data_IF_715785119485
#
_entry.id   IF_715785119485
#
_cell.length_a   1.000
_cell.length_b   1.000
_cell.length_c   1.000
_cell.angle_alpha   90.00
_cell.angle_beta   90.00
_cell.angle_gamma   90.00
#
_symmetry.space_group_name_H-M   'P 1'
#
loop_
_entity.id
_entity.type
_entity.pdbx_description
1 polymer ?
#
# COMPACT_ATOMS: atom_id res chain seq x y z
N UNK A 1 -13.24 -20.11 -2.66
CA UNK A 1 -12.70 -18.51 -2.26
C UNK A 1 -11.79 -19.63 -0.69
N UNK A 2 -10.67 -18.74 -0.88
CA UNK A 2 -9.29 -19.08 -0.20
C UNK A 2 -10.18 -18.58 1.73
N UNK A 3 -9.67 -19.33 2.85
CA UNK A 3 -10.10 -18.71 4.21
C UNK A 3 -9.42 -17.93 4.54
N UNK A 4 -9.96 -17.06 5.03
CA UNK A 4 -8.95 -15.39 5.29
C UNK A 4 -8.16 -15.56 6.02
N UNK A 5 -8.26 -17.00 6.92
CA UNK A 5 -6.99 -17.51 8.06
C UNK A 5 -6.03 -17.91 7.24
N UNK A 6 -5.93 -18.40 5.85
CA UNK A 6 -5.42 -19.18 4.92
C UNK A 6 -5.00 -18.44 3.78
N UNK A 7 -5.07 -17.10 3.91
CA UNK A 7 -4.58 -16.24 2.21
C UNK A 7 -3.43 -15.71 2.73
N UNK A 8 -2.48 -15.72 1.90
CA UNK A 8 -1.76 -14.44 1.96
C UNK A 8 -1.40 -13.14 2.01
N UNK A 9 -0.36 -11.87 2.55
CA UNK A 9 -1.13 -10.42 2.85
C UNK A 9 -1.44 -10.12 0.95
N UNK A 10 -0.37 -10.94 0.09
CA UNK A 10 -0.28 -10.18 -1.37
C UNK A 10 -2.27 -10.80 -1.85
N UNK A 11 -3.04 -11.94 -1.50
CA UNK A 11 -3.45 -12.36 -2.14
C UNK A 11 -4.94 -11.60 -1.11
N UNK A 12 -5.12 -10.95 -0.11
CA UNK A 12 -5.78 -10.65 0.71
C UNK A 12 -6.13 -9.03 0.06
N UNK A 13 -4.84 -8.82 0.30
CA UNK A 13 -4.71 -6.99 -0.56
C UNK A 13 -5.15 -6.89 -2.09
N UNK A 14 -4.77 -8.03 -3.33
CA UNK A 14 -5.79 -8.28 -4.22
C UNK A 14 -6.98 -8.10 -4.20
N UNK A 15 -7.55 -8.71 -3.11
CA UNK A 15 -8.63 -8.86 -2.86
C UNK A 15 -9.59 -7.65 -2.37
N UNK A 16 -9.18 -7.23 -1.58
CA UNK A 16 -9.08 -5.00 -1.53
C UNK A 16 -9.06 -4.50 -2.41
N UNK A 17 -7.98 -4.44 -3.19
CA UNK A 17 -8.06 -3.14 -4.48
C UNK A 17 -8.59 -3.93 -5.51
N UNK A 18 -9.89 -4.80 -5.73
CA UNK A 18 -10.86 -5.30 -6.80
C UNK A 18 -12.22 -4.71 -5.97
N UNK A 19 -12.24 -4.59 -4.55
CA UNK A 19 -13.44 -4.20 -4.47
C UNK A 19 -13.24 -3.45 -2.85
N UNK A 20 -12.75 -1.96 -3.01
CA UNK A 20 -12.71 -1.48 -2.22
C UNK A 20 -13.52 -0.73 -1.57
N UNK A 21 -14.64 -0.65 -2.00
CA UNK A 21 -16.04 -0.10 -1.38
C UNK A 21 -16.57 -1.29 -0.06
N UNK A 22 -16.01 -2.49 -0.67
CA UNK A 22 -16.43 -3.75 0.90
C UNK A 22 -15.75 -2.97 2.07
N UNK A 23 -14.75 -2.80 2.10
CA UNK A 23 -13.64 -2.37 3.01
C UNK A 23 -13.58 -0.97 4.04
N UNK A 24 -14.44 0.23 3.00
CA UNK A 24 -13.97 0.91 3.31
C UNK A 24 -15.79 1.79 2.78
N UNK A 25 -16.58 2.49 3.16
CA UNK A 25 -18.02 2.56 2.45
C UNK A 25 -17.40 3.70 1.58
N UNK A 26 -16.44 4.54 1.38
CA UNK A 26 -15.97 5.49 0.38
C UNK A 26 -14.69 5.14 0.21
N UNK A 27 -14.95 4.65 -1.37
CA UNK A 27 -13.42 4.10 -2.40
C UNK A 27 -12.43 5.48 -2.24
N UNK A 28 -12.39 6.17 -1.35
CA UNK A 28 -11.13 7.75 -1.66
C UNK A 28 -9.80 7.20 -1.05
N UNK A 29 -8.70 7.85 -1.64
CA UNK A 29 -7.24 7.31 -1.54
C UNK A 29 -7.22 7.08 0.17
N UNK A 30 -7.55 8.27 0.62
CA UNK A 30 -7.75 8.73 2.32
C UNK A 30 -8.10 7.26 3.29
N UNK A 31 -9.41 6.74 3.18
CA UNK A 31 -10.30 5.93 3.55
C UNK A 31 -9.35 4.73 3.61
N UNK A 32 -8.96 4.55 1.88
CA UNK A 32 -8.02 2.73 2.02
C UNK A 32 -6.49 2.96 2.17
N UNK A 33 -6.49 4.11 2.55
CA UNK A 33 -5.00 4.15 3.28
C UNK A 33 -4.83 4.46 5.04
N UNK A 34 -6.00 4.76 5.53
CA UNK A 34 -6.55 4.12 6.62
C UNK A 34 -6.62 3.46 7.45
N UNK A 35 -7.72 2.54 6.57
CA UNK A 35 -7.77 1.17 6.40
C UNK A 35 -6.19 0.50 6.74
N UNK A 36 -5.47 0.82 5.58
CA UNK A 36 -4.71 0.01 5.42
C UNK A 36 -3.40 0.06 7.35
N UNK A 37 -3.49 1.57 7.31
CA UNK A 37 -2.70 1.84 8.35
C UNK A 37 -3.49 0.72 9.68
N UNK A 38 -4.62 1.07 9.85
CA UNK A 38 -5.10 0.59 10.55
C UNK A 38 -4.93 -0.90 10.69
N UNK A 39 -5.33 -1.31 10.19
CA UNK A 39 -4.73 -3.22 9.65
C UNK A 39 -2.83 -3.51 10.34
N UNK A 40 -2.64 -2.71 9.61
CA UNK A 40 -0.91 -2.96 10.20
C UNK A 40 -0.77 -2.71 11.61
N UNK A 41 -1.38 -1.42 12.00
CA UNK A 41 -1.30 -1.49 13.23
C UNK A 41 -1.49 -2.15 14.13
N UNK A 42 -2.87 -3.32 13.93
CA UNK A 42 -3.06 -4.36 14.53
C UNK A 42 -2.34 -5.54 14.74
N UNK A 43 -2.14 -5.59 13.68
CA UNK A 43 -0.72 -6.36 12.94
C UNK A 43 0.80 -6.51 14.13
N UNK A 44 0.98 -4.81 14.12
CA UNK A 44 2.20 -4.44 14.71
C UNK A 44 2.11 -4.95 16.20
N UNK A 45 0.93 -4.33 16.98
CA UNK A 45 0.31 -5.15 18.14
C UNK A 45 0.67 -6.75 18.59
N UNK A 46 0.07 -7.49 17.20
CA UNK A 46 0.67 -8.88 17.60
C UNK A 46 1.97 -9.60 17.38
N UNK A 47 2.87 -8.82 16.77
CA UNK A 47 4.38 -8.85 16.45
C UNK A 47 4.49 -8.84 15.30
N UNK A 48 3.95 -8.23 14.41
CA UNK A 48 3.56 -8.42 12.81
C UNK A 48 3.68 -7.00 12.59
N UNK A 49 3.02 -6.98 11.10
CA UNK A 49 3.73 -5.18 10.98
C UNK A 49 4.39 -5.37 9.54
N UNK A 50 4.12 -4.76 8.52
CA UNK A 50 5.04 -4.91 7.27
C UNK A 50 5.00 -3.67 6.63
N UNK A 51 4.16 -2.25 7.05
CA UNK A 51 4.24 -1.13 6.19
C UNK A 51 5.20 -0.09 6.40
N UNK A 52 5.89 -0.36 7.44
CA UNK A 52 7.41 0.07 7.24
C UNK A 52 8.19 -0.33 6.30
N UNK A 53 8.26 -1.36 6.14
CA UNK A 53 9.10 -2.50 5.06
C UNK A 53 8.59 -2.01 3.74
N UNK A 54 7.12 -2.10 3.68
CA UNK A 54 6.60 -1.25 2.26
C UNK A 54 7.22 0.28 2.14
N UNK A 55 7.06 1.09 3.45
CA UNK A 55 7.73 2.67 2.76
C UNK A 55 9.12 2.51 2.74
N UNK A 56 9.87 1.71 3.34
CA UNK A 56 11.10 1.65 3.07
C UNK A 56 11.33 1.36 1.30
N UNK A 57 10.83 0.65 0.72
CA UNK A 57 10.62 -0.15 -0.66
C UNK A 57 9.79 1.06 -1.74
N UNK A 58 9.25 1.51 -0.97
CA UNK A 58 8.50 2.98 -1.78
C UNK A 58 9.39 3.35 -2.06
N UNK A 59 10.25 4.29 -1.18
CA UNK A 59 11.56 5.05 -1.33
C UNK A 59 12.31 5.00 -1.93
N UNK A 60 12.98 3.45 -2.02
CA UNK A 60 14.00 3.24 -2.69
C UNK A 60 13.72 2.78 -4.16
N UNK A 61 12.54 2.91 -4.26
CA UNK A 61 11.65 3.06 -6.22
C UNK A 61 11.57 4.89 -6.35
N UNK A 62 11.40 5.41 -5.29
CA UNK A 62 11.95 6.79 -5.65
C UNK A 62 13.14 7.26 -6.11
N UNK A 63 13.77 6.21 -5.26
CA UNK A 63 15.21 7.22 -5.80
C UNK A 63 16.34 7.92 -4.36
N UNK A 64 15.36 7.67 -3.23
CA UNK A 64 15.44 8.04 -1.61
C UNK A 64 15.40 7.44 -0.83
N UNK A 65 16.24 7.82 0.14
CA UNK A 65 16.71 6.95 1.14
C UNK A 65 16.25 7.08 2.18
N UNK A 66 15.69 8.50 2.33
CA UNK A 66 15.01 9.38 3.57
C UNK A 66 13.86 9.89 3.00
N UNK A 67 12.70 10.27 4.10
CA UNK A 67 11.66 11.09 3.28
C UNK A 67 10.69 11.71 4.66
N UNK A 68 10.68 12.52 5.28
CA UNK A 68 9.82 12.96 6.06
C UNK A 68 8.16 12.75 5.86
N UNK A 69 7.80 12.90 4.99
CA UNK A 69 6.42 12.46 4.73
C UNK A 69 5.97 10.97 4.86
N UNK A 70 4.85 10.93 5.38
CA UNK A 70 3.94 9.03 5.53
C UNK A 70 4.41 8.32 4.35
N UNK A 71 3.89 7.42 4.47
CA UNK A 71 3.94 5.81 3.36
C UNK A 71 2.99 6.55 2.11
N UNK A 72 1.79 7.00 2.92
CA UNK A 72 0.71 7.12 1.78
C UNK A 72 1.25 8.64 0.83
N UNK A 73 1.49 9.51 1.46
CA UNK A 73 2.02 10.71 0.98
C UNK A 73 2.82 10.50 -0.04
N UNK A 74 4.40 9.39 0.20
CA UNK A 74 4.96 8.88 -1.34
C UNK A 74 4.23 8.06 -1.57
N UNK A 75 3.27 7.32 -2.04
CA UNK A 75 2.45 6.87 -2.62
C UNK A 75 1.63 7.71 -3.92
N UNK A 76 1.57 8.31 -3.03
CA UNK A 76 1.14 9.66 -4.04
C UNK A 76 1.81 10.57 -4.91
N UNK A 77 3.09 10.78 -4.61
CA UNK A 77 4.49 11.32 -5.48
C UNK A 77 4.49 10.17 -6.70
N UNK A 78 4.43 8.73 -6.14
CA UNK A 78 4.64 8.30 -7.76
C UNK A 78 3.54 7.94 -8.69
N UNK A 79 2.39 8.33 -8.06
CA UNK A 79 0.80 8.25 -8.49
C UNK A 79 0.54 9.69 -9.88
N UNK A 80 1.63 11.02 -8.73
CA UNK A 80 1.13 12.10 -9.65
C UNK A 80 2.74 13.16 -9.56
N UNK A 81 4.25 12.25 -10.09
CA UNK A 81 5.08 12.98 -10.41
C UNK A 81 4.88 14.54 -10.32
N UNK A 82 4.04 15.38 -10.80
CA UNK A 82 4.00 16.98 -10.54
C UNK A 82 3.38 17.28 -9.89
N UNK A 83 3.05 16.36 -8.35
CA UNK A 83 2.85 17.15 -7.70
C UNK A 83 1.39 17.87 -7.48
N UNK A 84 0.52 17.66 -8.43
CA UNK A 84 -0.57 18.19 -8.72
C UNK A 84 -1.91 18.37 -7.66
N UNK A 85 -1.54 16.80 -6.79
CA UNK A 85 -2.64 16.86 -5.22
C UNK A 85 -1.88 17.90 -4.18
N UNK A 86 -1.21 18.90 -4.15
CA UNK A 86 -0.73 19.80 -3.05
C UNK A 86 -1.38 20.87 -3.35
N UNK A 87 -1.69 21.12 -4.34
CA UNK A 87 -2.56 22.41 -5.01
C UNK A 87 -3.84 22.61 -4.67
N UNK A 88 -4.60 21.38 -3.80
CA UNK A 88 -5.96 21.41 -3.54
C UNK A 88 -5.34 20.38 -1.95
N UNK A 89 -4.38 20.22 -1.37
CA UNK A 89 -4.79 20.10 0.31
C UNK A 89 -4.99 18.40 -0.02
N UNK A 90 -4.71 17.95 -1.35
CA UNK A 90 -4.51 16.41 -0.80
C UNK A 90 -6.19 15.92 -1.17
N UNK A 91 -7.24 16.85 -1.58
CA UNK A 91 -8.39 16.63 -1.93
C UNK A 91 -8.63 16.39 -3.61
N UNK A 92 -8.29 14.78 -3.35
CA UNK A 92 -8.44 14.32 -4.96
C UNK A 92 -9.65 14.27 -5.74
N UNK A 93 -9.81 14.53 -6.87
CA UNK A 93 -10.78 14.17 -7.46
C UNK A 93 -11.47 12.71 -8.03
N UNK A 94 -12.63 12.40 -8.00
CA UNK A 94 -12.70 10.72 -7.77
C UNK A 94 -12.02 9.90 -9.11
N UNK A 95 -11.73 10.71 -10.12
CA UNK A 95 -10.98 9.77 -11.38
C UNK A 95 -9.34 9.85 -10.41
N UNK A 96 -8.36 10.90 -9.75
CA UNK A 96 -7.16 10.80 -8.91
C UNK A 96 -7.36 9.90 -8.37
N UNK A 97 -8.52 9.95 -7.17
CA UNK A 97 -8.81 8.85 -6.08
C UNK A 97 -8.81 7.58 -6.52
N UNK A 98 -9.66 7.09 -7.82
CA UNK A 98 -9.31 5.94 -8.34
C UNK A 98 -8.38 5.15 -9.14
N UNK A 99 -7.49 6.55 -9.92
CA UNK A 99 -5.93 6.36 -10.12
C UNK A 99 -5.03 5.98 -9.39
N UNK A 100 -4.72 7.11 -8.15
CA UNK A 100 -4.02 6.95 -6.64
C UNK A 100 -4.29 5.25 -6.19
N UNK A 101 -5.25 5.00 -5.55
CA UNK A 101 -5.75 3.67 -5.67
C UNK A 101 -5.48 2.66 -6.26
N UNK A 102 -5.35 2.38 -7.43
CA UNK A 102 -5.07 1.58 -8.82
C UNK A 102 -3.62 1.59 -8.38
N UNK A 103 -2.90 2.38 -8.14
CA UNK A 103 -1.23 2.79 -8.14
C UNK A 103 -0.79 2.29 -6.60
N UNK A 104 -1.78 2.33 -5.63
CA UNK A 104 -1.48 1.78 -4.66
C UNK A 104 -1.21 -0.10 -4.45
N UNK A 105 -2.59 -0.29 -4.90
CA UNK A 105 -2.66 -1.86 -5.04
C UNK A 105 -1.12 -2.43 -6.01
N UNK A 106 -1.39 -1.86 -7.10
CA UNK A 106 0.28 -1.91 -8.17
C UNK A 106 1.55 -2.39 -7.14
N UNK A 107 1.74 -1.18 -6.33
CA UNK A 107 2.91 -1.20 -5.65
C UNK A 107 2.90 -2.02 -4.72
N UNK A 108 1.83 -2.43 -3.85
CA UNK A 108 1.41 -3.46 -3.12
C UNK A 108 1.69 -4.74 -3.92
N UNK A 109 1.16 -4.98 -4.53
CA UNK A 109 1.42 -6.55 -5.24
C UNK A 109 2.87 -6.58 -5.41
N UNK A 110 3.61 -5.71 -6.10
CA UNK A 110 4.84 -5.52 -6.64
C UNK A 110 5.71 -5.78 -5.46
N UNK A 111 5.83 -4.83 -4.87
CA UNK A 111 6.33 -5.30 -3.26
C UNK A 111 6.35 -6.54 -2.23
N UNK A 112 4.81 -7.22 -2.10
CA UNK A 112 4.84 -8.23 -1.70
C UNK A 112 4.88 -9.50 -2.40
N UNK A 113 5.20 -9.39 -3.73
CA UNK A 113 5.41 -10.72 -4.46
C UNK A 113 7.15 -10.54 -4.05
N UNK A 114 7.88 -9.43 -4.10
CA UNK A 114 9.26 -9.60 -3.80
C UNK A 114 9.84 -9.91 -2.45
N UNK A 115 8.46 -9.75 -1.48
CA UNK A 115 9.26 -10.47 -0.32
C UNK A 115 8.98 -12.06 -0.65
N UNK A 116 7.59 -12.34 -0.70
CA UNK A 116 7.29 -13.72 -0.89
C UNK A 116 8.33 -14.55 -1.22
N UNK A 117 8.90 -13.97 -2.94
CA UNK A 117 10.02 -14.40 -3.62
C UNK A 117 11.45 -14.62 -2.90
N UNK A 118 11.81 -13.54 -1.73
CA UNK A 118 12.94 -13.55 -0.65
C UNK A 118 12.68 -14.93 0.05
N UNK A 119 11.39 -14.92 0.84
CA UNK A 119 11.28 -15.71 1.83
C UNK A 119 11.23 -17.51 1.01
N UNK A 120 10.78 -17.30 -0.20
CA UNK A 120 11.18 -18.62 -0.99
C UNK A 120 12.75 -19.31 -1.95
N UNK A 121 13.21 -18.15 -1.02
CA UNK A 121 14.91 -18.74 -1.48
C UNK A 121 15.41 -19.24 -0.30
N UNK A 122 16.29 -20.39 -1.49
CA UNK A 122 17.14 -20.89 -0.13
C UNK A 122 17.95 -19.94 0.81
N UNK A 123 18.06 -20.42 1.98
CA UNK A 123 19.33 -19.71 2.66
C UNK A 123 20.23 -20.09 1.87
N UNK A 124 21.43 -18.98 1.03
CA UNK A 124 22.70 -19.72 0.50
C UNK A 124 23.44 -19.78 1.58
N UNK A 125 23.75 -21.17 1.57
CA UNK A 125 24.81 -21.77 2.19
C UNK A 125 26.19 -21.16 2.24
#
# INVERSE_FOLDING_TARGET
>A
MTSLETMSEREFFANVGRRPGMFVERGTYHAISSFITGYDQHAMRNGGGWLREFHDWVLRRRGLERSPLVWSAEVLWLAFPDGAFRSRGFDLTADENAHAINVLFELLDESLAEREAADDAPASA
#
